data_IF_891463420039
#
_entry.id   IF_891463420039
#
_cell.length_a   1.000
_cell.length_b   1.000
_cell.length_c   1.000
_cell.angle_alpha   90.00
_cell.angle_beta   90.00
_cell.angle_gamma   90.00
#
_symmetry.space_group_name_H-M   'P 1'
#
loop_
_entity.id
_entity.type
_entity.pdbx_description
1 polymer ?
#
# COMPACT_ATOMS: atom_id res chain seq x y z
N UNK A 1 -7.71 -28.81 -0.16
CA UNK A 1 -6.78 -28.30 0.36
C UNK A 1 -5.87 -27.13 -0.03
N UNK A 2 -5.43 -27.17 -1.03
CA UNK A 2 -4.04 -26.31 -1.96
C UNK A 2 -4.43 -24.92 -1.66
N UNK A 3 -5.49 -24.29 -2.30
CA UNK A 3 -5.49 -22.95 -2.76
C UNK A 3 -5.97 -21.98 -1.26
N UNK A 4 -6.87 -22.66 -0.08
CA UNK A 4 -6.98 -21.70 0.78
C UNK A 4 -5.43 -22.16 1.67
N UNK A 5 -4.72 -23.27 1.79
CA UNK A 5 -3.43 -22.96 2.09
C UNK A 5 -2.50 -21.62 1.68
N UNK A 6 -2.48 -21.61 0.56
CA UNK A 6 -2.01 -20.63 -0.06
C UNK A 6 -2.18 -19.17 0.20
N UNK A 7 -3.30 -18.79 0.24
CA UNK A 7 -3.94 -17.31 1.21
C UNK A 7 -2.65 -17.19 2.61
N UNK A 8 -3.00 -18.13 3.18
CA UNK A 8 -2.74 -18.28 4.43
C UNK A 8 -1.06 -17.77 4.57
N UNK A 9 -0.30 -18.65 3.43
CA UNK A 9 1.09 -18.49 3.01
C UNK A 9 1.25 -17.32 2.76
N UNK A 10 0.81 -16.72 1.47
CA UNK A 10 1.00 -15.72 1.12
C UNK A 10 1.01 -14.44 2.62
N UNK A 11 -0.13 -14.67 3.15
CA UNK A 11 0.07 -13.32 4.35
C UNK A 11 1.17 -13.59 4.87
N UNK A 12 1.52 -14.88 5.34
CA UNK A 12 2.16 -15.02 6.45
C UNK A 12 3.90 -14.48 5.51
N UNK A 13 4.19 -14.79 4.85
CA UNK A 13 5.54 -14.45 4.28
C UNK A 13 5.63 -12.86 3.60
N UNK A 14 4.65 -12.08 3.48
CA UNK A 14 4.34 -10.73 3.36
C UNK A 14 4.52 -10.03 4.54
N UNK A 15 4.01 -10.57 5.57
CA UNK A 15 4.08 -10.01 6.71
C UNK A 15 5.39 -10.12 7.57
N UNK A 16 6.07 -11.64 7.40
CA UNK A 16 7.71 -11.82 7.84
C UNK A 16 8.85 -11.07 6.71
N UNK A 17 8.19 -10.81 5.61
CA UNK A 17 9.13 -9.72 4.85
C UNK A 17 8.92 -8.30 4.98
N UNK A 18 8.11 -8.39 5.31
CA UNK A 18 7.74 -6.44 6.35
C UNK A 18 8.27 -6.62 7.19
N UNK A 19 7.95 -6.84 8.21
CA UNK A 19 9.13 -7.91 9.35
C UNK A 19 10.52 -7.46 9.79
N UNK A 20 11.28 -8.30 8.54
CA UNK A 20 12.29 -8.18 8.13
C UNK A 20 13.08 -7.25 7.85
N UNK A 21 12.09 -6.43 6.67
CA UNK A 21 12.73 -5.56 5.74
C UNK A 21 12.93 -4.28 6.79
N UNK A 22 12.23 -3.62 7.78
CA UNK A 22 11.80 -3.02 8.66
C UNK A 22 13.19 -3.08 9.39
N UNK A 23 13.23 -4.23 10.14
CA UNK A 23 14.64 -4.58 10.67
C UNK A 23 15.55 -4.82 10.21
N UNK A 24 16.14 -4.08 8.58
CA UNK A 24 17.16 -3.95 8.01
C UNK A 24 17.99 -5.27 7.47
N UNK A 25 17.05 -6.24 7.31
CA UNK A 25 17.34 -7.85 6.98
C UNK A 25 16.70 -7.65 5.71
N UNK A 26 17.53 -7.09 4.48
CA UNK A 26 17.57 -7.19 3.11
C UNK A 26 16.94 -8.36 2.36
N UNK A 27 18.37 -9.38 2.62
CA UNK A 27 18.15 -10.24 1.32
C UNK A 27 16.96 -11.21 2.22
N UNK A 28 16.57 -11.59 3.33
CA UNK A 28 15.71 -12.49 4.17
C UNK A 28 14.13 -11.61 3.59
N UNK A 29 14.26 -10.37 3.79
CA UNK A 29 12.98 -10.00 3.11
C UNK A 29 12.75 -10.24 1.97
N UNK A 30 13.43 -9.85 0.98
CA UNK A 30 13.49 -10.29 -0.78
C UNK A 30 13.46 -11.75 -0.81
N UNK A 31 13.77 -12.23 -0.43
CA UNK A 31 13.66 -13.65 -0.18
C UNK A 31 11.89 -13.93 -0.09
N UNK A 32 11.77 -13.76 1.14
CA UNK A 32 9.81 -13.66 1.48
C UNK A 32 9.06 -13.14 0.99
N UNK A 33 9.59 -12.16 -0.01
CA UNK A 33 8.80 -11.41 -0.84
C UNK A 33 9.00 -12.33 -2.14
N UNK A 34 9.95 -13.01 -2.29
CA UNK A 34 9.72 -13.58 -3.87
C UNK A 34 9.24 -15.20 -3.34
N UNK A 35 8.88 -15.40 -2.30
CA UNK A 35 7.78 -16.70 -1.71
C UNK A 35 6.93 -16.10 -2.03
N UNK A 36 6.37 -15.09 -1.37
CA UNK A 36 4.70 -14.53 -1.32
C UNK A 36 4.31 -14.18 -2.86
N UNK A 37 5.33 -13.86 -4.09
CA UNK A 37 5.21 -13.26 -5.22
C UNK A 37 4.83 -14.55 -6.40
N UNK A 38 5.86 -15.59 -5.81
CA UNK A 38 5.36 -16.96 -6.42
C UNK A 38 3.85 -17.20 -6.22
N UNK A 39 3.15 -17.48 -4.94
CA UNK A 39 1.45 -17.96 -4.79
C UNK A 39 1.03 -16.96 -5.14
N UNK A 40 1.34 -15.72 -4.74
CA UNK A 40 -0.19 -14.43 -5.59
C UNK A 40 -0.19 -14.58 -7.12
N UNK A 41 0.88 -15.68 -7.98
CA UNK A 41 1.11 -15.60 -9.45
C UNK A 41 -0.63 -16.54 -9.34
N UNK A 42 -0.68 -17.07 -8.94
CA UNK A 42 -1.44 -18.23 -8.64
C UNK A 42 -2.83 -17.65 -8.39
N UNK A 43 -3.34 -16.58 -7.76
CA UNK A 43 -4.19 -16.04 -7.55
C UNK A 43 -5.42 -15.74 -9.13
N UNK A 44 -6.12 -15.12 -8.74
CA UNK A 44 -7.46 -14.53 -9.72
C UNK A 44 -6.81 -13.48 -10.56
N UNK A 45 -6.86 -12.88 -11.80
CA UNK A 45 -6.69 -11.98 -12.53
C UNK A 45 -7.61 -10.56 -11.58
N UNK A 46 -6.98 -9.54 -11.45
CA UNK A 46 -7.73 -8.48 -10.60
C UNK A 46 -7.37 -9.14 -8.88
N UNK A 47 -7.47 -10.19 -8.36
CA UNK A 47 -6.64 -10.13 -7.03
C UNK A 47 -5.51 -9.03 -6.04
N UNK A 48 -5.78 -8.19 -5.13
CA UNK A 48 -5.17 -7.00 -5.04
C UNK A 48 -4.08 -7.75 -4.16
N UNK A 49 -3.58 -8.78 -4.10
CA UNK A 49 -2.70 -9.51 -3.53
C UNK A 49 -1.51 -9.85 -4.55
N UNK A 50 -1.61 -9.57 -5.51
CA UNK A 50 -1.02 -9.91 -6.86
C UNK A 50 -0.50 -8.67 -7.07
N UNK A 51 -0.82 -7.46 -6.79
CA UNK A 51 -0.31 -5.78 -7.17
C UNK A 51 0.47 -5.87 -6.18
N UNK A 52 0.17 -5.97 -4.75
CA UNK A 52 0.88 -5.69 -3.82
C UNK A 52 2.34 -6.73 -3.62
N UNK A 53 2.15 -7.83 -3.85
CA UNK A 53 3.48 -8.91 -4.43
C UNK A 53 4.28 -8.11 -5.73
N UNK A 54 3.79 -7.72 -6.76
CA UNK A 54 4.31 -7.19 -7.85
C UNK A 54 5.25 -6.03 -7.34
N UNK A 55 4.88 -5.00 -6.06
CA UNK A 55 5.10 -3.85 -5.94
C UNK A 55 6.23 -4.34 -5.10
N UNK A 56 6.49 -5.25 -3.78
CA UNK A 56 7.20 -5.66 -2.81
C UNK A 56 8.67 -6.78 -3.90
N UNK A 57 8.31 -7.14 -4.92
CA UNK A 57 9.24 -7.78 -5.74
C UNK A 57 10.09 -6.78 -6.54
N UNK A 58 9.28 -5.67 -7.20
CA UNK A 58 10.19 -5.11 -7.84
C UNK A 58 11.06 -3.74 -6.47
N UNK A 59 10.31 -3.52 -5.17
CA UNK A 59 11.62 -3.33 -4.43
C UNK A 59 12.63 -4.29 -4.46
N UNK A 60 12.77 -5.59 -4.47
CA UNK A 60 13.91 -6.15 -4.61
C UNK A 60 14.83 -5.59 -5.73
N UNK A 61 14.14 -5.34 -7.00
CA UNK A 61 14.97 -4.76 -8.11
C UNK A 61 15.72 -3.14 -7.40
N UNK A 62 14.62 -2.55 -6.79
CA UNK A 62 14.82 -1.12 -6.41
C UNK A 62 16.70 -1.31 -5.34
N UNK A 63 16.33 -1.89 -3.91
CA UNK A 63 17.28 -2.73 -3.49
C UNK A 63 18.68 -3.19 -4.28
N UNK A 64 18.40 -3.87 -5.36
CA UNK A 64 19.31 -4.12 -6.18
C UNK A 64 20.12 -3.01 -7.14
N UNK A 65 19.68 -1.89 -7.30
CA UNK A 65 19.76 -0.91 -7.85
C UNK A 65 19.61 -0.84 -9.45
N UNK A 66 18.72 -1.99 -9.89
CA UNK A 66 18.53 -2.11 -11.52
C UNK A 66 17.21 -1.24 -11.43
N UNK A 67 17.72 0.34 -11.89
CA UNK A 67 16.50 1.49 -11.55
C UNK A 67 15.80 0.99 -12.64
N UNK A 68 15.82 1.38 -14.17
CA UNK A 68 15.23 0.79 -15.36
C UNK A 68 14.34 -0.27 -15.51
N UNK A 69 14.86 -1.38 -14.42
CA UNK A 69 13.90 -2.94 -14.46
C UNK A 69 12.73 -2.46 -13.51
N UNK A 70 13.32 -1.77 -12.02
CA UNK A 70 12.68 -1.51 -10.91
C UNK A 70 10.92 -0.31 -11.44
N UNK A 71 11.30 0.66 -12.46
CA UNK A 71 10.31 1.49 -12.85
C UNK A 71 9.65 0.66 -14.08
N UNK A 72 10.28 -0.08 -14.57
CA UNK A 72 9.26 -0.84 -15.36
C UNK A 72 8.32 -1.76 -14.99
N UNK A 73 8.84 -2.60 -13.37
CA UNK A 73 8.20 -3.46 -12.60
C UNK A 73 7.21 -3.02 -12.05
N UNK A 74 7.61 -1.80 -11.65
CA UNK A 74 6.50 -0.87 -11.02
C UNK A 74 5.11 -0.22 -11.34
N UNK A 75 5.38 0.15 -12.97
CA UNK A 75 4.29 0.48 -14.05
C UNK A 75 3.50 -0.87 -14.05
N UNK A 76 4.40 -2.21 -14.15
CA UNK A 76 3.17 -3.38 -14.00
C UNK A 76 2.54 -3.34 -13.58
N UNK A 77 2.85 -3.17 -11.78
CA UNK A 77 2.59 -3.60 -10.81
C UNK A 77 1.22 -2.50 -10.54
N UNK A 78 1.37 -1.07 -10.80
CA UNK A 78 0.11 -0.36 -10.65
C UNK A 78 -0.85 -0.67 -12.10
N UNK A 79 -0.59 -1.43 -13.05
CA UNK A 79 -1.87 -1.76 -14.24
C UNK A 79 -2.36 -2.90 -13.34
N UNK A 80 -1.36 -3.86 -12.03
CA UNK A 80 -2.20 -4.68 -11.51
C UNK A 80 -3.23 -4.39 -10.48
N UNK A 81 -3.10 -3.06 -9.62
CA UNK A 81 -3.82 -2.68 -8.91
C UNK A 81 -5.14 -1.72 -9.81
N UNK A 82 -4.68 -1.25 -10.76
CA UNK A 82 -6.13 -0.48 -11.78
C UNK A 82 -6.72 -2.05 -11.58
N UNK A 83 -6.77 -3.03 -11.94
CA UNK A 83 -6.78 -3.86 -12.17
C UNK A 83 -7.58 -4.67 -10.53
N UNK A 84 -6.94 -4.51 -9.45
CA UNK A 84 -7.58 -4.97 -8.36
C UNK A 84 -8.63 -3.44 -7.88
N UNK A 85 -8.52 -2.45 -8.32
CA UNK A 85 -9.90 -1.79 -7.95
C UNK A 85 -10.77 -1.43 -8.78
N UNK A 86 -10.85 -2.16 -9.61
CA UNK A 86 -11.85 -2.65 -10.88
C UNK A 86 -12.42 -4.43 -10.08
N UNK A 87 -11.82 -4.78 -9.46
CA UNK A 87 -12.08 -6.05 -8.59
C UNK A 87 -13.26 -5.63 -7.55
N UNK A 88 -12.82 -3.95 -6.69
CA UNK A 88 -13.88 -3.88 -5.58
C UNK A 88 -15.12 -3.50 -6.22
N UNK A 89 -15.55 -3.66 -7.19
CA UNK A 89 -16.80 -3.48 -7.88
C UNK A 89 -18.09 -4.69 -7.59
N UNK A 90 -16.78 -6.07 -7.87
CA UNK A 90 -17.51 -7.25 -7.43
C UNK A 90 -17.25 -7.84 -6.58
N UNK A 91 -16.75 -7.54 -5.28
CA UNK A 91 -16.23 -8.29 -4.07
C UNK A 91 -17.02 -8.13 -3.18
N UNK A 92 -16.98 -9.34 -2.67
CA UNK A 92 -18.01 -9.74 -1.64
C UNK A 92 -17.71 -8.92 -0.27
N UNK A 93 -18.53 -8.34 0.20
CA UNK A 93 -18.58 -7.47 1.19
C UNK A 93 -19.51 -7.76 2.50
N UNK A 94 -18.69 -8.37 3.85
CA UNK A 94 -19.85 -8.63 4.85
C UNK A 94 -20.32 -7.95 5.62
N UNK A 95 -21.86 -8.43 5.76
CA UNK A 95 -22.36 -7.50 6.65
C UNK A 95 -21.33 -7.12 8.00
N UNK A 96 -21.38 -5.94 8.85
CA UNK A 96 -21.04 -5.86 10.35
C UNK A 96 -21.66 -6.49 10.75
N UNK A 97 -21.23 -6.88 12.08
CA UNK A 97 -22.43 -6.80 13.48
C UNK A 97 -21.99 -5.77 14.42
N UNK A 98 -23.50 -5.03 14.42
CA UNK A 98 -23.81 -4.22 14.97
C UNK A 98 -24.37 -4.16 16.24
N UNK A 99 -23.82 -3.22 17.08
CA UNK A 99 -23.96 -3.27 18.97
C UNK A 99 -25.98 -2.81 18.78
N UNK A 100 -26.41 -2.60 17.99
CA UNK A 100 -28.11 -2.31 17.65
C UNK A 100 -28.72 -2.89 16.72
N UNK A 101 -30.15 -4.02 17.42
CA UNK A 101 -30.82 -4.76 16.79
C UNK A 101 -31.33 -3.80 15.60
N UNK A 102 -31.69 -2.52 15.68
CA UNK A 102 -32.33 -1.74 14.52
C UNK A 102 -31.64 -1.39 13.30
N UNK A 103 -30.00 -0.89 13.61
CA UNK A 103 -29.09 -1.06 12.69
C UNK A 103 -29.05 -2.00 11.70
N UNK A 104 -28.73 -3.24 12.82
CA UNK A 104 -28.77 -4.51 12.17
C UNK A 104 -29.90 -5.29 10.86
N UNK A 105 -31.21 -4.49 11.45
CA UNK A 105 -32.31 -5.19 10.25
C UNK A 105 -32.28 -3.96 9.40
N UNK A 106 -31.57 -2.78 9.58
CA UNK A 106 -31.93 -2.14 8.25
C UNK A 106 -30.58 -2.21 7.46
N UNK A 107 -29.50 -2.21 8.16
CA UNK A 107 -28.48 -2.84 7.14
C UNK A 107 -29.08 -4.18 6.43
N UNK A 108 -29.74 -5.13 6.37
CA UNK A 108 -30.47 -6.24 6.11
C UNK A 108 -31.77 -5.86 5.37
N UNK A 109 -32.27 -4.93 5.33
CA UNK A 109 -33.02 -4.50 4.42
C UNK A 109 -32.69 -3.55 3.38
N UNK A 110 -31.58 -2.85 3.27
CA UNK A 110 -30.74 -1.91 2.54
C UNK A 110 -29.45 -2.58 2.11
N UNK A 111 -29.02 -4.26 1.80
CA UNK A 111 -28.10 -4.97 1.39
C UNK A 111 -26.88 -4.54 0.68
N UNK A 112 -27.56 -3.94 -0.40
CA UNK A 112 -26.96 -3.33 -1.59
C UNK A 112 -26.41 -1.95 -1.58
N UNK A 113 -27.26 -1.48 -1.21
CA UNK A 113 -26.44 0.47 -0.62
C UNK A 113 -25.91 0.30 0.29
N UNK A 114 -25.36 -0.42 1.72
CA UNK A 114 -24.42 -0.80 3.14
C UNK A 114 -23.58 -1.46 1.77
N UNK A 115 -23.42 -2.33 1.03
CA UNK A 115 -22.46 -3.39 0.17
C UNK A 115 -21.70 -2.00 -0.78
N UNK A 116 -22.54 -1.05 -1.61
CA UNK A 116 -21.90 0.07 -2.21
C UNK A 116 -21.01 0.99 -1.35
N UNK A 117 -21.63 1.27 -0.42
CA UNK A 117 -20.67 1.74 0.62
C UNK A 117 -19.30 1.86 1.21
N UNK A 118 -19.40 -0.05 1.44
CA UNK A 118 -18.54 -0.80 1.81
C UNK A 118 -17.40 -0.85 0.91
N UNK A 119 -17.85 -1.22 -0.47
CA UNK A 119 -16.91 -1.39 -1.85
C UNK A 119 -16.22 0.06 -1.93
N UNK A 120 -16.65 0.90 -2.17
CA UNK A 120 -16.09 2.37 -1.97
C UNK A 120 -15.48 2.44 -1.32
N UNK A 121 -15.51 2.27 0.30
CA UNK A 121 -14.44 2.58 1.60
C UNK A 121 -13.08 1.55 0.63
N UNK A 122 -13.17 0.25 1.05
CA UNK A 122 -12.36 -0.40 0.48
C UNK A 122 -11.86 0.29 -0.71
N UNK A 123 -11.91 0.16 -2.49
CA UNK A 123 -11.40 1.04 -3.18
C UNK A 123 -11.00 2.43 -2.86
N UNK A 124 -10.97 3.49 -1.95
CA UNK A 124 -10.64 4.14 -1.25
C UNK A 124 -9.07 3.69 -0.71
N UNK A 125 -9.11 2.55 0.21
CA UNK A 125 -8.48 2.05 0.79
C UNK A 125 -6.97 1.18 -0.07
N UNK A 126 -7.73 0.39 -1.42
CA UNK A 126 -6.45 0.66 -2.41
C UNK A 126 -6.14 1.47 -3.15
N UNK A 127 -6.75 2.55 -2.67
CA UNK A 127 -6.45 3.60 -4.10
C UNK A 127 -4.95 3.93 -2.75
N UNK A 128 -5.27 4.02 -2.12
CA UNK A 128 -4.09 4.27 -0.62
C UNK A 128 -2.67 3.69 -1.03
N UNK A 129 -2.82 1.84 -0.89
CA UNK A 129 -2.12 1.16 -1.60
C UNK A 129 -1.05 1.17 -2.97
N UNK A 130 -1.75 1.41 -3.50
CA UNK A 130 -1.21 1.49 -4.83
C UNK A 130 -0.66 2.88 -5.42
N UNK A 131 -0.79 4.14 -3.98
CA UNK A 131 -0.11 5.12 -3.97
C UNK A 131 2.03 5.05 -3.48
N UNK A 132 1.94 3.56 -2.75
CA UNK A 132 3.04 3.05 -2.22
C UNK A 132 3.72 2.73 -3.48
N UNK A 133 3.22 2.01 -4.52
CA UNK A 133 3.73 1.78 -5.50
C UNK A 133 4.09 2.97 -6.47
N UNK A 134 3.26 4.35 -6.69
CA UNK A 134 3.52 5.63 -7.25
C UNK A 134 4.90 5.69 -6.85
N UNK A 135 4.67 5.68 -5.05
CA UNK A 135 5.53 6.10 -4.38
C UNK A 135 7.53 5.62 -5.13
N UNK A 136 7.20 4.29 -4.71
CA UNK A 136 8.26 3.60 -5.38
C UNK A 136 8.92 3.65 -6.71
N UNK A 137 8.17 4.11 -7.47
CA UNK A 137 8.00 4.53 -8.89
C UNK A 137 8.55 5.77 -9.10
N UNK A 138 8.24 6.78 -8.34
CA UNK A 138 8.85 8.06 -8.63
C UNK A 138 10.49 8.25 -7.80
N UNK A 139 10.64 7.24 -6.94
CA UNK A 139 12.23 6.90 -6.41
C UNK A 139 12.96 6.07 -7.56
N UNK A 140 12.22 5.25 -8.37
CA UNK A 140 13.16 4.40 -9.54
C UNK A 140 13.50 5.64 -10.45
N UNK A 141 12.45 6.70 -10.69
CA UNK A 141 12.74 7.61 -11.59
C UNK A 141 13.58 8.80 -11.15
N UNK A 142 13.82 9.25 -9.91
CA UNK A 142 14.40 10.07 -9.55
C UNK A 142 15.89 9.41 -9.78
N UNK A 143 16.31 8.17 -9.54
CA UNK A 143 17.33 7.47 -9.53
C UNK A 143 17.68 7.43 -11.56
N UNK A 144 16.83 7.97 -12.16
CA UNK A 144 17.11 7.71 -13.58
C UNK A 144 16.92 9.49 -14.30
N UNK A 145 17.64 10.21 -12.92
CA UNK A 145 17.56 11.41 -13.49
C UNK A 145 16.23 12.23 -13.93
N UNK A 146 14.86 11.68 -13.66
CA UNK A 146 14.02 12.33 -14.63
C UNK A 146 12.87 12.70 -13.38
N UNK A 147 13.65 13.57 -12.70
CA UNK A 147 13.20 14.59 -12.00
C UNK A 147 11.76 15.30 -11.48
N UNK A 148 10.89 15.43 -13.00
CA UNK A 148 9.85 15.72 -13.07
C UNK A 148 8.81 14.83 -13.06
N UNK A 149 8.55 13.77 -13.65
CA UNK A 149 7.97 12.96 -13.82
C UNK A 149 7.87 11.98 -12.56
N UNK A 150 9.06 12.09 -11.18
CA UNK A 150 9.12 11.73 -10.53
C UNK A 150 8.32 12.46 -9.49
N UNK A 151 8.17 14.06 -9.24
CA UNK A 151 8.26 14.48 -8.90
C UNK A 151 6.45 14.63 -8.71
N UNK A 152 6.04 14.53 -10.40
CA UNK A 152 4.24 14.23 -10.10
C UNK A 152 3.71 12.46 -9.68
N UNK A 153 4.49 11.70 -9.81
CA UNK A 153 4.68 11.08 -8.93
C UNK A 153 4.03 11.05 -7.75
N UNK A 154 5.18 11.51 -6.88
CA UNK A 154 5.10 11.71 -5.45
C UNK A 154 4.05 12.42 -4.73
N UNK A 155 3.71 13.58 -5.45
CA UNK A 155 2.41 14.26 -5.48
C UNK A 155 1.17 13.65 -5.55
N UNK A 156 0.73 12.99 -6.22
CA UNK A 156 -0.18 12.00 -6.74
C UNK A 156 0.21 10.83 -5.39
N UNK A 157 1.25 10.08 -5.21
CA UNK A 157 1.23 9.49 -4.24
C UNK A 157 0.87 10.12 -2.41
N UNK A 158 1.00 10.94 -2.37
CA UNK A 158 1.24 11.80 -0.89
C UNK A 158 -0.50 11.98 -0.85
N UNK A 159 -1.18 12.77 -1.79
CA UNK A 159 -2.24 13.13 -1.92
C UNK A 159 -3.17 11.46 -2.00
N UNK A 160 -3.10 10.97 -2.44
CA UNK A 160 -3.78 9.68 -2.17
C UNK A 160 -3.79 8.85 -1.05
N UNK A 161 -2.27 8.80 -0.49
CA UNK A 161 -2.16 8.34 0.65
C UNK A 161 -3.25 9.22 1.80
N UNK A 162 -2.39 10.62 1.67
CA UNK A 162 -3.23 10.88 2.72
C UNK A 162 -4.73 10.76 3.00
N UNK A 163 -5.57 10.98 1.87
CA UNK A 163 -6.97 10.76 1.67
C UNK A 163 -7.58 9.62 2.02
N UNK A 164 -6.55 8.72 1.72
CA UNK A 164 -7.24 6.50 1.85
C UNK A 164 -7.08 7.08 3.52
N UNK A 165 -5.65 6.89 4.21
CA UNK A 165 -5.54 6.91 5.62
C UNK A 165 -5.20 7.77 6.65
N UNK A 166 -5.13 9.44 6.24
CA UNK A 166 -5.17 10.15 6.87
C UNK A 166 -4.22 11.08 7.17
N UNK A 167 -4.20 12.12 7.42
CA UNK A 167 -2.32 12.82 7.62
C UNK A 167 -1.81 12.72 9.01
N UNK A 168 -2.07 11.55 9.91
CA UNK A 168 -1.11 10.87 10.82
C UNK A 168 -0.81 9.47 10.58
N UNK A 169 -0.53 9.32 9.06
CA UNK A 169 -0.28 7.94 8.48
C UNK A 169 1.30 7.81 8.45
N UNK A 170 2.27 6.92 8.49
CA UNK A 170 4.13 7.08 8.87
C UNK A 170 4.11 7.31 7.02
N UNK A 171 3.02 6.96 6.11
CA UNK A 171 4.13 6.95 4.84
C UNK A 171 3.09 8.21 4.29
N UNK A 172 2.81 8.53 4.87
CA UNK A 172 2.49 10.45 4.24
C UNK A 172 4.08 11.47 4.78
N UNK A 173 4.66 10.98 5.97
CA UNK A 173 5.49 11.28 6.30
C UNK A 173 6.94 11.17 5.91
N UNK A 174 6.99 10.34 5.05
CA UNK A 174 7.92 9.46 4.50
C UNK A 174 7.92 10.42 2.44
N UNK A 175 6.94 10.18 2.06
CA UNK A 175 6.92 11.01 1.38
C UNK A 175 6.91 12.30 1.11
N UNK A 176 6.35 13.18 2.15
CA UNK A 176 6.43 13.95 2.46
C UNK A 176 7.37 14.85 2.61
N UNK A 177 8.19 13.63 3.24
CA UNK A 177 10.18 14.08 3.38
C UNK A 177 11.16 14.11 1.99
N UNK A 178 10.67 13.05 1.32
CA UNK A 178 11.21 12.87 -0.31
C UNK A 178 10.86 14.01 -1.14
N UNK A 179 9.54 14.69 -0.69
CA UNK A 179 9.34 15.76 -2.05
C UNK A 179 9.73 16.85 -0.63
N UNK A 180 9.96 17.20 0.54
CA UNK A 180 10.84 18.14 0.94
C UNK A 180 11.87 18.29 0.86
N UNK A 181 12.90 17.36 0.60
CA UNK A 181 14.17 17.41 0.29
C UNK A 181 14.69 17.84 -1.30
N UNK A 182 13.48 17.44 -2.56
CA UNK A 182 13.34 17.98 -3.68
C UNK A 182 13.20 19.59 -3.91
N UNK A 183 12.69 20.00 -3.27
CA UNK A 183 12.16 21.55 -3.22
C UNK A 183 13.04 22.31 -3.19
N UNK A 184 13.50 22.95 -4.72
CA UNK A 184 14.70 24.22 -4.57
C UNK A 184 14.94 25.50 -3.97
N UNK A 185 15.71 25.47 -3.07
CA UNK A 185 15.63 26.95 -2.37
C UNK A 185 15.39 28.70 -2.75
N UNK A 186 14.99 28.53 -4.19
CA UNK A 186 14.77 29.51 -4.40
C UNK A 186 13.19 30.04 -4.83
N UNK A 187 12.23 28.85 -5.24
CA UNK A 187 10.98 29.00 -5.46
C UNK A 187 9.75 28.29 -5.00
N UNK A 188 9.86 27.47 -3.88
CA UNK A 188 8.81 27.18 -3.02
C UNK A 188 9.15 26.93 -1.41
N UNK A 189 9.03 28.36 -0.69
CA UNK A 189 9.18 28.27 0.88
C UNK A 189 7.80 27.58 1.03
N UNK A 190 6.94 27.61 0.29
CA UNK A 190 5.67 27.54 0.92
C UNK A 190 5.38 25.94 0.71
N UNK A 191 5.96 25.11 -0.13
CA UNK A 191 5.80 23.88 -0.39
C UNK A 191 6.48 23.31 0.65
N UNK A 192 7.99 23.76 0.84
CA UNK A 192 8.73 23.60 1.62
C UNK A 192 7.96 23.41 3.19
N UNK A 193 7.24 24.65 3.82
CA UNK A 193 6.55 24.11 4.80
C UNK A 193 5.07 23.38 4.67
N UNK A 194 4.57 23.18 3.75
CA UNK A 194 3.20 22.30 3.97
C UNK A 194 4.48 21.04 3.78
N UNK A 195 5.37 20.49 3.16
CA UNK A 195 5.58 19.23 3.92
C UNK A 195 6.35 19.20 5.22
N UNK A 196 7.30 20.14 5.38
CA UNK A 196 7.50 19.93 6.89
C UNK A 196 6.55 20.25 7.74
N UNK A 197 5.24 20.82 7.40
CA UNK A 197 4.03 20.79 8.28
C UNK A 197 3.54 19.38 8.32
N UNK A 198 3.45 18.50 7.57
CA UNK A 198 2.76 16.96 7.59
C UNK A 198 3.86 15.84 7.90
N UNK A 199 5.24 16.28 7.71
CA UNK A 199 6.29 15.23 8.76
C UNK A 199 5.80 15.81 10.25
N UNK A 200 5.60 16.80 10.78
CA UNK A 200 5.43 17.94 12.04
C UNK A 200 3.98 16.40 12.41
N UNK A 201 2.90 16.99 12.01
CA UNK A 201 1.72 16.20 12.19
C UNK A 201 1.99 14.96 12.36
N UNK A 202 2.67 14.07 11.93
CA UNK A 202 2.95 12.35 12.09
C UNK A 202 3.90 12.53 13.50
N UNK A 203 4.81 13.22 13.58
CA UNK A 203 5.68 13.46 14.84
C UNK A 203 5.14 13.57 15.65
N UNK A 204 4.38 14.31 16.14
CA UNK A 204 3.48 14.81 17.03
C UNK A 204 2.63 13.86 17.91
N UNK A 205 1.80 13.51 16.62
CA UNK A 205 0.77 11.92 16.79
C UNK A 205 1.47 10.66 16.45
N UNK A 206 1.82 10.31 17.88
CA UNK A 206 2.00 9.07 17.83
C UNK A 206 1.30 7.68 16.95
N UNK A 207 1.78 7.60 15.70
CA UNK A 207 1.62 7.01 14.38
C UNK A 207 1.83 5.32 14.63
N UNK A 208 0.43 4.73 14.64
CA UNK A 208 0.36 3.51 14.66
C UNK A 208 0.79 2.75 13.50
N UNK A 209 1.72 1.77 14.07
CA UNK A 209 2.43 0.94 13.24
C UNK A 209 2.14 0.14 12.12
N UNK A 210 2.28 0.06 11.03
CA UNK A 210 1.52 -0.62 9.93
C UNK A 210 1.26 -2.05 10.04
N UNK A 211 1.81 -2.97 10.51
CA UNK A 211 1.65 -4.08 11.22
C UNK A 211 0.82 -4.26 12.56
N UNK A 212 1.12 -3.32 13.63
CA UNK A 212 0.74 -3.09 14.56
C UNK A 212 -0.91 -3.25 14.13
N UNK A 213 -1.29 -2.20 12.98
CA UNK A 213 -3.14 -1.81 12.93
C UNK A 213 -3.37 -2.75 11.83
N UNK A 214 -2.28 -3.73 11.42
CA UNK A 214 -2.96 -4.92 10.50
C UNK A 214 -3.46 -6.39 11.31
N UNK A 215 -2.72 -6.34 12.20
CA UNK A 215 -2.72 -7.65 12.93
C UNK A 215 -4.05 -7.08 14.45
N UNK A 216 -4.78 -5.88 14.36
CA UNK A 216 -5.53 -5.63 15.01
C UNK A 216 -6.97 -5.43 14.03
N UNK A 217 -6.82 -5.28 12.87
CA UNK A 217 -7.98 -4.73 11.77
C UNK A 217 -8.03 -6.07 10.71
N UNK A 218 -7.11 -6.92 10.97
CA UNK A 218 -7.62 -8.41 10.37
C UNK A 218 -8.87 -8.80 10.58
N UNK A 219 -10.14 -9.43 9.74
CA UNK A 219 -10.62 -10.04 9.85
C UNK A 219 -10.34 -11.48 10.00
N UNK A 220 -11.20 -12.75 11.15
CA UNK A 220 -10.55 -13.61 11.11
C UNK A 220 -10.57 -14.81 10.13
N UNK A 221 -11.32 -14.76 9.12
CA UNK A 221 -11.51 -15.44 8.33
C UNK A 221 -11.12 -14.83 6.53
N UNK A 222 -10.52 -15.08 5.99
CA UNK A 222 -9.94 -15.72 4.23
C UNK A 222 -11.18 -14.90 3.45
N UNK A 223 -11.49 -13.72 3.70
CA UNK A 223 -12.84 -12.84 3.38
C UNK A 223 -12.34 -11.97 1.79
N UNK A 224 -12.88 -11.98 0.90
CA UNK A 224 -12.52 -10.62 0.21
C UNK A 224 -12.10 -9.56 0.95
N UNK A 225 -12.60 -8.88 1.81
CA UNK A 225 -12.22 -8.03 2.71
C UNK A 225 -10.56 -8.23 3.50
N UNK A 226 -9.94 -9.32 3.97
CA UNK A 226 -9.04 -9.41 4.80
C UNK A 226 -8.08 -9.69 3.43
N UNK A 227 -8.22 -10.37 2.16
CA UNK A 227 -7.11 -10.28 0.83
C UNK A 227 -6.96 -8.81 0.39
N UNK A 228 -8.05 -7.83 0.53
CA UNK A 228 -7.84 -6.66 0.27
C UNK A 228 -7.35 -5.70 0.78
N UNK A 229 -7.08 -5.88 2.00
CA UNK A 229 -6.78 -5.42 3.66
C UNK A 229 -5.42 -6.04 3.55
N UNK A 230 -5.18 -6.94 3.66
CA UNK A 230 -3.78 -7.51 4.26
C UNK A 230 -2.91 -7.20 2.85
N UNK A 231 -3.21 -7.44 1.27
CA UNK A 231 -2.41 -6.01 0.36
C UNK A 231 -2.17 -4.88 0.67
N UNK A 232 -3.02 -3.95 1.78
CA UNK A 232 -2.74 -2.53 1.53
C UNK A 232 -1.63 -2.31 2.47
N UNK A 233 -2.60 -2.99 3.82
CA UNK A 233 -1.08 -3.33 4.25
C UNK A 233 0.39 -3.37 4.77
N UNK A 234 0.40 -4.57 3.72
CA UNK A 234 1.43 -5.37 3.55
C UNK A 234 2.24 -4.95 2.02
N UNK A 235 1.89 -4.06 1.92
CA UNK A 235 2.56 -3.51 0.34
C UNK A 235 3.90 -2.28 0.81
N UNK A 236 5.01 -3.05 0.97
CA UNK A 236 6.15 -2.68 1.07
C UNK A 236 6.64 -0.94 0.40
N UNK A 237 7.18 0.10 1.00
CA UNK A 237 7.48 1.15 0.12
C UNK A 237 9.29 1.34 0.42
N UNK A 238 10.01 1.46 -0.31
CA UNK A 238 11.67 1.97 -0.25
C UNK A 238 11.89 2.93 0.95
N UNK A 239 12.97 2.87 1.53
CA UNK A 239 13.47 3.73 3.05
C UNK A 239 14.47 3.91 2.35
N UNK A 240 14.98 5.77 2.23
CA UNK A 240 16.22 6.43 2.23
C UNK A 240 17.37 5.63 2.31
N UNK A 241 17.47 5.12 3.66
CA UNK A 241 18.39 4.48 4.14
C UNK A 241 18.86 2.83 2.94
N UNK A 242 17.99 2.60 2.52
CA UNK A 242 18.54 1.28 1.05
C UNK A 242 19.42 2.20 0.27
N UNK A 243 19.80 3.71 -0.14
CA UNK A 243 20.08 4.15 -0.79
C UNK A 243 21.60 4.85 -0.43
N UNK A 244 21.80 4.62 1.02
CA UNK A 244 22.83 5.26 1.76
C UNK A 244 24.12 3.79 1.79
#
# INVERSE_FOLDING_TARGET
MGAQAAEWEWEAFSAAALEAYRAARREEAVHLWRRAGALAREFPAGDPRRAASANNDALALLIDQAHESAAAALTSALAAWDGALDWTGGMAVSPAARSSMFHQRLEQRHVETYGDVRRARHRAFLTGAAALTRFNLGIARLFLDEDAAAETLLEKALAERERAFGPNNPEVAEIARVLSGKADAAEDDARMALYDGKIRTVAENRATDVLDAWRKEQPHEMTDTRRLLAAAYLTAIVHERDFM
#
